data_IF_824679223604
#
_entry.id   IF_824679223604
#
_cell.length_a   1.000
_cell.length_b   1.000
_cell.length_c   1.000
_cell.angle_alpha   90.00
_cell.angle_beta   90.00
_cell.angle_gamma   90.00
#
_symmetry.space_group_name_H-M   'P 1'
#
loop_
_entity.id
_entity.type
_entity.pdbx_description
1 polymer ?
#
# COMPACT_ATOMS: atom_id res chain seq x y z
N UNK A 1 -13.26 -33.28 24.56
CA UNK A 1 -13.45 -31.94 23.79
C UNK A 1 -14.74 -31.86 22.82
N UNK A 2 -15.42 -31.09 23.16
CA UNK A 2 -16.55 -31.38 22.44
C UNK A 2 -16.76 -30.50 21.45
N UNK A 3 -16.50 -31.71 20.07
CA UNK A 3 -16.49 -31.35 18.82
C UNK A 3 -17.70 -30.43 18.06
N UNK A 4 -18.80 -30.59 18.73
CA UNK A 4 -19.87 -29.86 18.24
C UNK A 4 -20.05 -28.67 18.86
N UNK A 5 -19.36 -28.17 19.76
CA UNK A 5 -19.35 -26.89 20.61
C UNK A 5 -17.93 -26.05 19.18
N UNK A 6 -17.16 -26.66 19.11
CA UNK A 6 -16.08 -26.39 17.96
C UNK A 6 -16.53 -25.89 16.86
N UNK A 7 -17.31 -26.49 16.73
CA UNK A 7 -17.46 -26.30 14.77
C UNK A 7 -19.07 -25.81 15.03
N UNK A 8 -19.91 -25.34 16.35
CA UNK A 8 -20.72 -24.70 16.02
C UNK A 8 -20.65 -23.29 15.75
N UNK A 9 -21.53 -22.32 15.08
CA UNK A 9 -21.58 -21.00 15.25
C UNK A 9 -22.25 -20.30 16.79
N UNK A 10 -21.33 -20.16 17.28
CA UNK A 10 -21.47 -18.69 18.78
C UNK A 10 -22.31 -17.59 18.19
N UNK A 11 -21.51 -17.04 16.71
CA UNK A 11 -22.11 -16.07 16.51
C UNK A 11 -23.45 -16.19 15.18
N UNK A 12 -24.36 -15.55 15.05
CA UNK A 12 -25.11 -15.80 13.55
C UNK A 12 -24.84 -15.05 12.81
N UNK A 13 -24.33 -16.26 11.72
CA UNK A 13 -23.07 -15.94 10.54
C UNK A 13 -24.38 -14.32 9.53
N UNK A 14 -24.89 -13.55 10.17
CA UNK A 14 -25.16 -12.48 9.38
C UNK A 14 -24.69 -11.73 10.11
N UNK A 15 -24.52 -11.55 11.66
CA UNK A 15 -23.69 -10.64 12.54
C UNK A 15 -22.50 -10.63 11.90
N UNK A 16 -21.30 -11.84 12.09
CA UNK A 16 -20.30 -12.07 11.65
C UNK A 16 -20.04 -11.31 10.20
N UNK A 17 -20.62 -11.91 9.14
CA UNK A 17 -20.84 -11.05 8.23
C UNK A 17 -20.88 -9.34 7.96
N UNK A 18 -21.86 -8.78 8.61
CA UNK A 18 -21.67 -7.71 8.62
C UNK A 18 -20.85 -6.72 9.35
N UNK A 19 -20.39 -7.71 10.91
CA UNK A 19 -19.10 -6.92 11.44
C UNK A 19 -18.21 -6.94 10.61
N UNK A 20 -17.92 -7.80 10.34
CA UNK A 20 -16.16 -8.07 9.04
C UNK A 20 -16.41 -6.99 8.02
N UNK A 21 -17.37 -6.90 7.56
CA UNK A 21 -17.40 -6.00 6.36
C UNK A 21 -17.41 -4.90 6.71
N UNK A 22 -18.20 -4.35 7.90
CA UNK A 22 -18.40 -2.87 8.04
C UNK A 22 -16.99 -2.55 8.58
N UNK A 23 -16.30 -3.19 9.34
CA UNK A 23 -14.82 -3.21 9.90
C UNK A 23 -13.46 -2.89 8.92
N UNK A 24 -13.80 -4.23 7.85
CA UNK A 24 -13.05 -4.05 6.67
C UNK A 24 -12.87 -2.75 6.23
N UNK A 25 -13.78 -2.74 5.26
CA UNK A 25 -14.28 -1.17 5.07
C UNK A 25 -13.45 -0.20 5.44
N UNK A 26 -13.93 -0.17 6.94
CA UNK A 26 -13.57 0.98 7.67
C UNK A 26 -11.79 1.62 7.54
N UNK A 27 -11.55 0.21 7.88
CA UNK A 27 -10.03 -0.32 8.05
C UNK A 27 -9.29 0.03 6.37
N UNK A 28 -9.97 -0.10 5.69
CA UNK A 28 -9.37 0.26 4.36
C UNK A 28 -9.39 0.90 3.85
N UNK A 29 -10.54 2.14 4.76
CA UNK A 29 -10.72 3.60 4.31
C UNK A 29 -9.60 4.43 4.86
N UNK A 30 -9.70 4.02 6.43
CA UNK A 30 -8.23 4.79 7.14
C UNK A 30 -7.15 4.48 6.83
N UNK A 31 -6.67 2.80 6.80
CA UNK A 31 -5.28 2.90 5.88
C UNK A 31 -4.62 3.89 4.71
N UNK A 32 -5.98 3.77 3.96
CA UNK A 32 -6.32 4.27 2.75
C UNK A 32 -5.52 6.38 2.97
N UNK A 33 -6.05 6.64 4.43
CA UNK A 33 -5.87 8.00 4.59
C UNK A 33 -4.33 7.92 5.08
N UNK A 34 -4.03 7.30 5.93
CA UNK A 34 -3.01 7.24 6.55
C UNK A 34 -1.98 7.01 5.86
N UNK A 35 -1.71 5.90 5.31
CA UNK A 35 -1.14 5.02 4.76
C UNK A 35 -0.57 5.53 3.51
N UNK A 36 -0.68 6.67 3.45
CA UNK A 36 -0.50 8.16 2.04
C UNK A 36 0.95 7.18 1.48
N UNK A 37 1.29 6.67 0.20
CA UNK A 37 2.59 6.35 -0.27
C UNK A 37 3.81 6.78 0.66
N UNK A 38 4.37 5.84 1.57
CA UNK A 38 5.64 5.89 2.44
C UNK A 38 6.36 5.70 1.32
N UNK A 39 7.75 6.22 1.29
CA UNK A 39 8.33 5.99 0.33
C UNK A 39 9.11 4.78 0.80
N UNK A 40 8.57 3.66 0.18
CA UNK A 40 9.40 2.93 0.05
C UNK A 40 10.20 1.99 1.58
N UNK A 41 9.82 2.91 2.82
CA UNK A 41 10.43 1.86 3.69
C UNK A 41 9.18 1.79 4.44
N UNK A 42 8.41 0.78 4.55
CA UNK A 42 7.68 0.37 6.14
C UNK A 42 8.63 0.67 6.95
N UNK A 43 8.50 1.74 8.08
CA UNK A 43 9.28 1.85 8.97
C UNK A 43 8.79 0.98 10.22
N UNK A 44 9.40 0.72 10.86
CA UNK A 44 8.99 0.21 12.61
C UNK A 44 7.72 0.85 13.09
N UNK A 45 7.37 1.84 12.93
CA UNK A 45 6.76 3.08 13.46
C UNK A 45 5.18 2.29 12.45
N UNK A 46 5.31 2.09 10.98
CA UNK A 46 3.98 1.99 10.57
C UNK A 46 3.94 0.34 10.72
N UNK A 47 4.95 -0.39 10.83
CA UNK A 47 4.53 -1.82 11.17
C UNK A 47 3.71 -1.99 12.73
N UNK A 48 4.33 -1.06 13.39
CA UNK A 48 3.29 -0.87 14.98
C UNK A 48 1.95 -0.66 14.93
N UNK A 49 1.64 0.60 14.01
CA UNK A 49 0.31 1.10 13.54
C UNK A 49 -0.85 -0.07 12.71
N UNK A 50 -0.38 -0.73 12.25
CA UNK A 50 -0.59 -2.05 11.69
C UNK A 50 -1.23 -2.89 12.87
N UNK A 51 -0.41 -3.18 13.06
CA UNK A 51 -0.79 -4.36 14.41
C UNK A 51 -1.24 -4.05 15.40
N UNK A 52 -1.72 -2.62 15.11
CA UNK A 52 -2.32 -2.29 16.52
C UNK A 52 -3.89 -1.88 16.06
N UNK A 53 -3.68 -1.66 15.09
CA UNK A 53 -5.10 -1.66 14.33
C UNK A 53 -5.64 -3.20 13.86
N UNK A 54 -5.02 -4.04 13.58
CA UNK A 54 -5.30 -4.96 13.26
C UNK A 54 -5.82 -5.58 14.47
N UNK A 55 -5.23 -5.73 16.29
CA UNK A 55 -5.82 -5.99 17.23
C UNK A 55 -6.84 -5.61 17.77
N UNK A 56 -7.02 -3.97 17.53
CA UNK A 56 -8.15 -3.35 17.68
C UNK A 56 -9.40 -3.77 16.52
N UNK A 57 -9.23 -3.96 15.51
CA UNK A 57 -9.88 -4.83 14.71
C UNK A 57 -10.51 -5.98 14.94
N UNK A 58 -9.75 -6.84 15.22
CA UNK A 58 -9.70 -8.39 16.11
C UNK A 58 -10.93 -8.40 16.82
N UNK A 59 -10.83 -7.33 18.02
CA UNK A 59 -11.24 -7.41 18.91
C UNK A 59 -13.46 -7.06 18.12
N UNK A 60 -12.96 -5.81 17.54
CA UNK A 60 -14.30 -5.51 16.63
C UNK A 60 -15.15 -6.59 15.88
N UNK A 61 -14.36 -6.81 15.04
CA UNK A 61 -14.83 -8.35 14.63
C UNK A 61 -15.41 -9.71 15.13
N UNK A 62 -14.62 -10.23 16.38
CA UNK A 62 -14.74 -11.38 16.65
C UNK A 62 -15.66 -11.69 17.66
N UNK A 63 -16.66 -10.23 18.16
CA UNK A 63 -17.46 -10.03 19.06
C UNK A 63 -17.10 -11.06 20.41
N UNK A 64 -15.95 -11.39 20.53
CA UNK A 64 -15.91 -12.53 21.50
C UNK A 64 -15.84 -14.45 21.08
N UNK A 65 -15.90 -14.32 19.95
CA UNK A 65 -16.51 -15.67 19.16
C UNK A 65 -14.83 -16.96 19.98
N UNK A 66 -15.80 -18.01 20.21
CA UNK A 66 -14.70 -19.36 20.77
C UNK A 66 -15.24 -20.79 19.57
N UNK A 67 -15.67 -20.04 18.24
CA UNK A 67 -15.92 -21.43 17.55
C UNK A 67 -14.82 -20.69 16.37
N UNK A 68 -14.45 -22.10 15.64
CA UNK A 68 -13.31 -22.52 14.66
C UNK A 68 -14.46 -21.52 13.35
N UNK A 69 -15.65 -22.05 13.06
CA UNK A 69 -16.37 -21.65 12.54
C UNK A 69 -16.70 -20.47 12.30
N UNK A 70 -17.14 -19.77 13.17
CA UNK A 70 -16.78 -18.29 13.22
C UNK A 70 -15.69 -17.60 12.09
N UNK A 71 -14.20 -18.43 13.22
CA UNK A 71 -12.95 -17.86 12.70
C UNK A 71 -13.06 -17.72 11.18
N UNK A 72 -13.11 -18.93 10.94
CA UNK A 72 -13.19 -19.28 9.08
C UNK A 72 -13.93 -18.40 8.24
N UNK A 73 -15.42 -18.39 8.64
CA UNK A 73 -16.61 -17.26 8.25
C UNK A 73 -15.80 -16.21 8.29
N UNK A 74 -15.29 -15.52 9.62
CA UNK A 74 -14.82 -14.35 8.80
C UNK A 74 -14.12 -13.47 8.33
N UNK A 75 -12.56 -14.72 8.25
CA UNK A 75 -11.82 -14.64 6.91
C UNK A 75 -12.22 -14.64 5.85
N UNK A 76 -13.37 -15.76 5.43
CA UNK A 76 -13.77 -15.83 4.49
C UNK A 76 -14.69 -14.47 3.97
N UNK A 77 -15.07 -13.94 4.72
CA UNK A 77 -15.84 -12.24 4.53
C UNK A 77 -14.28 -11.56 4.45
N UNK A 78 -13.27 -11.58 4.35
CA UNK A 78 -12.33 -10.63 4.37
C UNK A 78 -11.47 -10.72 3.31
N UNK A 79 -11.14 -12.07 2.81
CA UNK A 79 -10.75 -12.61 1.62
C UNK A 79 -11.24 -12.52 0.03
N UNK A 80 -12.79 -12.31 0.75
CA UNK A 80 -14.28 -12.38 -0.56
C UNK A 80 -14.12 -9.99 -0.57
N UNK A 81 -13.73 -9.87 0.44
CA UNK A 81 -13.88 -8.02 0.16
C UNK A 81 -12.69 -7.83 -0.69
N UNK A 82 -11.66 -8.60 -0.11
CA UNK A 82 -9.82 -7.95 -1.13
C UNK A 82 -10.01 -8.51 -2.20
N UNK A 83 -11.03 -10.02 -2.62
CA UNK A 83 -11.00 -10.38 -4.24
C UNK A 83 -12.11 -9.22 -4.99
N UNK A 84 -13.21 -8.95 -4.21
CA UNK A 84 -14.02 -8.11 -4.82
C UNK A 84 -13.66 -6.71 -5.05
N UNK A 85 -12.71 -5.91 -4.18
CA UNK A 85 -12.20 -4.44 -4.74
C UNK A 85 -10.93 -4.55 -5.33
N UNK A 86 -10.10 -5.89 -5.77
CA UNK A 86 -9.37 -6.27 -6.67
C UNK A 86 -10.08 -6.02 -8.38
N UNK A 87 -11.54 -7.16 -8.12
CA UNK A 87 -11.80 -7.15 -9.11
C UNK A 87 -13.02 -6.14 -10.11
N UNK A 88 -13.41 -5.27 -9.26
CA UNK A 88 -13.66 -3.83 -9.24
C UNK A 88 -12.66 -2.84 -9.67
N UNK A 89 -11.11 -2.99 -9.15
CA UNK A 89 -10.12 -2.03 -9.96
C UNK A 89 -9.73 -2.33 -11.11
N UNK A 90 -10.16 -4.05 -11.15
CA UNK A 90 -9.39 -4.41 -12.70
C UNK A 90 -10.93 -4.17 -13.70
N UNK A 91 -11.90 -4.25 -13.03
CA UNK A 91 -13.14 -3.54 -14.40
C UNK A 91 -13.44 -2.40 -14.34
N UNK A 92 -13.37 -1.38 -13.39
CA UNK A 92 -13.57 -0.21 -14.18
C UNK A 92 -12.09 0.86 -13.31
N UNK A 93 -11.90 1.54 -14.38
CA UNK A 93 -10.45 2.25 -14.61
C UNK A 93 -10.84 3.68 -13.59
N UNK A 94 -11.76 4.08 -13.15
CA UNK A 94 -12.30 5.00 -11.99
C UNK A 94 -11.90 4.18 -10.34
N UNK A 95 -12.29 3.42 -10.15
CA UNK A 95 -12.12 2.23 -9.25
C UNK A 95 -10.28 1.80 -8.79
N UNK A 96 -10.18 1.75 -9.93
CA UNK A 96 -8.95 1.78 -9.89
C UNK A 96 -7.63 2.93 -9.47
N UNK A 97 -7.91 3.83 -10.18
CA UNK A 97 -7.52 4.96 -9.58
C UNK A 97 -7.89 5.39 -8.31
N UNK A 98 -8.97 5.30 -8.05
CA UNK A 98 -9.26 5.59 -6.44
C UNK A 98 -8.64 4.55 -5.33
N UNK A 99 -8.50 3.47 -6.01
CA UNK A 99 -7.67 2.30 -5.13
C UNK A 99 -6.13 2.38 -5.25
N UNK A 100 -5.82 2.73 -6.19
CA UNK A 100 -4.14 2.42 -7.13
C UNK A 100 -4.08 3.55 -7.46
N UNK A 101 -3.46 4.75 -7.05
CA UNK A 101 -3.20 6.07 -7.74
C UNK A 101 -2.17 6.03 -8.36
N UNK A 102 -2.01 6.20 -9.69
CA UNK A 102 -0.54 6.23 -10.29
C UNK A 102 0.78 6.95 -10.24
N UNK A 103 1.65 6.35 -10.66
CA UNK A 103 2.93 6.92 -10.27
C UNK A 103 2.87 8.68 -10.20
N UNK A 104 3.96 9.05 -9.59
CA UNK A 104 3.95 10.37 -9.11
C UNK A 104 5.17 11.04 -9.57
N UNK A 105 5.58 11.78 -10.66
CA UNK A 105 6.42 12.35 -11.25
C UNK A 105 7.38 13.24 -10.18
N UNK A 106 8.35 13.13 -9.57
CA UNK A 106 9.48 13.32 -8.27
C UNK A 106 10.55 14.75 -8.59
N UNK A 107 10.90 13.51 -10.11
CA UNK A 107 12.26 14.38 -10.69
C UNK A 107 11.92 13.80 -12.29
N UNK A 108 12.26 15.11 -12.57
CA UNK A 108 12.74 15.56 -14.48
C UNK A 108 13.52 16.55 -14.80
N UNK A 109 14.83 15.71 -15.61
CA UNK A 109 15.86 16.21 -16.20
C UNK A 109 16.40 16.30 -14.70
N UNK A 110 16.84 15.91 -13.59
CA UNK A 110 17.78 16.09 -12.77
C UNK A 110 16.78 17.19 -11.52
N UNK A 111 15.79 17.66 -11.84
CA UNK A 111 15.28 18.60 -11.31
C UNK A 111 14.71 18.12 -10.26
N UNK A 112 14.19 18.49 -8.96
CA UNK A 112 13.38 18.19 -8.27
C UNK A 112 12.08 18.97 -8.19
N UNK A 113 10.88 17.95 -8.26
CA UNK A 113 9.61 18.62 -8.57
C UNK A 113 8.67 19.01 -7.12
N UNK A 114 9.32 19.93 -6.73
CA UNK A 114 8.74 20.29 -5.35
C UNK A 114 7.46 19.75 -5.18
N UNK A 115 6.18 20.75 -5.98
CA UNK A 115 4.82 20.67 -5.98
C UNK A 115 4.74 19.39 -5.77
N UNK A 116 4.81 18.56 -6.67
CA UNK A 116 4.29 17.16 -6.56
C UNK A 116 5.04 16.36 -5.36
N UNK A 117 6.00 16.41 -4.61
CA UNK A 117 6.79 16.04 -3.13
C UNK A 117 5.97 16.34 -2.59
N UNK A 118 5.61 17.85 -2.35
CA UNK A 118 5.21 18.11 -1.39
C UNK A 118 3.48 17.50 -0.91
N UNK A 119 2.74 17.27 -2.08
CA UNK A 119 1.58 16.23 -1.90
C UNK A 119 1.87 15.16 -1.22
N UNK A 120 2.51 14.53 -1.44
CA UNK A 120 2.71 12.97 -0.98
C UNK A 120 3.79 13.34 0.27
N UNK A 121 4.07 14.55 0.25
CA UNK A 121 4.72 14.55 1.64
C UNK A 121 6.56 14.20 1.52
N UNK A 122 7.04 13.96 0.33
CA UNK A 122 8.24 12.95 0.17
C UNK A 122 9.07 14.76 0.50
N UNK A 123 10.38 14.14 0.86
CA UNK A 123 11.52 14.93 1.62
C UNK A 123 12.76 14.60 0.05
N UNK A 124 13.75 15.69 -0.08
CA UNK A 124 14.82 15.46 -0.97
C UNK A 124 15.59 14.40 -0.89
N UNK A 125 15.65 14.07 0.60
CA UNK A 125 16.96 12.94 1.54
C UNK A 125 16.35 11.75 0.97
N UNK A 126 14.80 11.90 1.17
CA UNK A 126 14.21 10.39 0.81
C UNK A 126 14.26 9.29 -0.60
N UNK A 127 14.24 10.79 -1.62
CA UNK A 127 14.03 10.64 -3.13
C UNK A 127 15.76 10.06 -3.06
N UNK A 128 16.77 10.76 -2.79
CA UNK A 128 18.07 11.02 -2.89
C UNK A 128 18.62 9.24 -1.89
N UNK A 129 18.18 8.76 -1.26
CA UNK A 129 18.46 7.87 -0.47
C UNK A 129 17.84 6.47 -1.12
N UNK A 130 16.47 6.92 -1.85
CA UNK A 130 16.00 5.40 -2.91
C UNK A 130 16.74 5.30 -4.10
N UNK A 131 17.41 6.77 -4.40
CA UNK A 131 18.28 6.98 -5.60
C UNK A 131 19.75 6.04 -5.24
N UNK A 132 20.44 6.13 -4.35
CA UNK A 132 21.64 5.62 -3.65
C UNK A 132 21.53 3.68 -3.73
N UNK A 133 20.05 3.85 -2.99
CA UNK A 133 19.71 1.86 -2.79
C UNK A 133 19.90 1.67 -4.30
N UNK A 134 19.26 2.02 -5.63
CA UNK A 134 19.26 1.53 -6.88
C UNK A 134 20.83 1.75 -7.62
N UNK A 135 22.27 2.53 -6.74
CA UNK A 135 23.22 2.47 -7.34
C UNK A 135 23.37 4.07 -7.90
N UNK A 136 22.69 4.93 -7.74
CA UNK A 136 22.31 6.36 -8.66
C UNK A 136 23.33 7.04 -7.82
N UNK A 137 24.45 7.62 -7.64
CA UNK A 137 24.75 8.52 -7.15
C UNK A 137 24.39 10.24 -7.33
N UNK A 138 24.67 10.07 -8.20
CA UNK A 138 24.30 11.91 -9.39
C UNK A 138 22.93 11.77 -10.03
N UNK A 139 22.11 12.50 -9.27
CA UNK A 139 20.43 12.80 -9.94
C UNK A 139 20.73 13.46 -11.20
N UNK A 140 21.95 14.58 -11.76
CA UNK A 140 21.90 14.82 -12.73
C UNK A 140 21.54 14.18 -13.71
N UNK A 141 21.82 12.84 -13.59
CA UNK A 141 21.28 11.83 -14.95
C UNK A 141 20.44 11.33 -15.25
N UNK A 142 19.21 11.41 -14.27
CA UNK A 142 17.94 11.20 -13.58
C UNK A 142 17.21 11.49 -15.04
N UNK A 143 17.06 11.18 -15.77
CA UNK A 143 16.10 11.97 -16.87
C UNK A 143 14.62 11.98 -16.20
N UNK A 144 13.87 11.04 -15.47
CA UNK A 144 12.83 10.57 -14.93
C UNK A 144 12.76 10.27 -13.30
N UNK A 145 12.23 10.60 -12.52
CA UNK A 145 12.46 10.22 -10.61
C UNK A 145 10.71 10.09 -10.87
N UNK A 146 10.49 8.64 -10.64
CA UNK A 146 8.87 8.52 -10.07
C UNK A 146 8.58 7.49 -8.57
N UNK A 147 7.74 8.68 -8.37
CA UNK A 147 7.16 7.25 -7.21
C UNK A 147 5.83 6.55 -7.54
N UNK A 148 6.52 5.04 -7.36
CA UNK A 148 5.01 4.18 -7.94
C UNK A 148 3.54 4.05 -7.12
N UNK A 149 3.01 3.41 -7.19
CA UNK A 149 1.45 2.90 -6.76
C UNK A 149 1.78 2.67 -5.34
N UNK A 150 2.92 1.90 -4.72
CA UNK A 150 3.61 0.81 -4.10
C UNK A 150 4.18 1.44 -3.20
N UNK A 151 4.59 2.73 -3.46
CA UNK A 151 5.73 3.97 -2.46
C UNK A 151 7.06 3.70 -2.98
N UNK A 152 7.23 2.63 -3.70
CA UNK A 152 8.47 2.50 -4.12
C UNK A 152 8.91 3.90 -5.51
N UNK A 153 10.39 4.08 -5.45
CA UNK A 153 10.76 4.86 -6.51
C UNK A 153 11.89 4.02 -7.43
N UNK A 154 11.22 4.70 -8.47
CA UNK A 154 12.07 4.10 -10.01
C UNK A 154 12.35 5.16 -10.62
N UNK A 155 13.65 5.16 -11.43
CA UNK A 155 14.25 5.69 -11.86
C UNK A 155 14.79 5.84 -13.38
N UNK A 156 14.63 6.46 -14.62
CA UNK A 156 15.28 6.65 -15.89
C UNK A 156 16.62 7.27 -15.93
N UNK A 157 17.52 6.52 -15.99
CA UNK A 157 18.65 7.33 -16.17
C UNK A 157 18.70 7.95 -17.89
N UNK A 158 18.72 8.72 -18.00
CA UNK A 158 18.83 9.18 -19.28
C UNK A 158 20.48 8.49 -20.18
N UNK A 159 20.23 8.22 -21.19
CA UNK A 159 21.52 7.76 -21.83
C UNK A 159 22.58 8.73 -22.06
N UNK A 160 23.54 8.28 -20.86
CA UNK A 160 24.93 9.32 -20.77
C UNK A 160 25.29 10.15 -22.00
N UNK A 161 25.54 11.49 -22.67
CA UNK A 161 25.93 12.26 -23.71
C UNK A 161 27.57 11.74 -23.79
N UNK A 162 27.77 10.88 -22.71
CA UNK A 162 29.65 10.17 -23.24
C UNK A 162 29.86 9.48 -23.92
N UNK A 163 29.41 9.14 -25.17
CA UNK A 163 29.71 8.25 -26.11
C UNK A 163 30.09 9.30 -27.19
N UNK A 164 29.60 10.51 -27.32
CA UNK A 164 29.63 11.43 -28.42
C UNK A 164 30.73 12.07 -28.46
N UNK A 165 31.48 12.09 -27.00
CA UNK A 165 32.55 12.97 -27.00
C UNK A 165 33.77 12.32 -27.22
N UNK A 166 34.20 11.00 -27.05
CA UNK A 166 34.67 9.71 -26.87
C UNK A 166 35.02 9.43 -28.40
N UNK A 167 34.68 9.51 -29.27
CA UNK A 167 34.73 9.37 -30.81
C UNK A 167 35.08 10.30 -32.00
N UNK A 168 35.26 11.87 -31.08
CA UNK A 168 35.52 12.44 -31.72
C UNK A 168 36.76 13.55 -31.37
N UNK A 169 37.87 12.74 -30.71
CA UNK A 169 39.08 12.65 -30.92
C UNK A 169 40.41 11.76 -31.69
#
# INVERSE_FOLDING_TARGET
>A
VDWARLFSFDTPPSEIFIRGTVIYIAIYALLRVVLKREAGTNGITDLIVVVLIADAAQNGMAGGYRSISDGILLVGVIIGWSYLLNWMAHRWPSVARLLRPGPLLVIYEGAFLYANMRKEMITEEQVREQARKQGIADLSVVREGRMESDGQFSFLVGATRRIRDMVAD
#
